data_IF_114189244204
#
_entry.id   IF_114189244204
#
_cell.length_a   1.000
_cell.length_b   1.000
_cell.length_c   1.000
_cell.angle_alpha   90.00
_cell.angle_beta   90.00
_cell.angle_gamma   90.00
#
_symmetry.space_group_name_H-M   'P 1'
#
loop_
_entity.id
_entity.type
_entity.pdbx_description
1 polymer ?
#
# COMPACT_ATOMS: atom_id res chain seq x y z
N UNK A 1 20.77 2.78 -1.75
CA UNK A 1 21.00 3.16 -0.36
C UNK A 1 20.62 4.52 0.36
N UNK A 2 19.59 4.59 1.35
CA UNK A 2 19.70 5.98 2.26
C UNK A 2 19.99 5.85 3.62
N UNK A 3 19.68 5.01 3.97
CA UNK A 3 19.86 4.85 5.81
C UNK A 3 20.28 3.80 5.87
N UNK A 4 21.10 3.31 7.21
CA UNK A 4 21.12 1.99 8.04
C UNK A 4 20.34 1.58 8.44
N UNK A 5 18.91 1.67 8.36
CA UNK A 5 17.91 1.86 8.77
C UNK A 5 16.81 0.58 7.60
N UNK A 6 17.50 1.33 6.87
CA UNK A 6 16.70 0.31 5.46
C UNK A 6 17.59 -0.97 5.10
N UNK A 7 19.21 -0.59 5.46
CA UNK A 7 19.95 -1.93 5.46
C UNK A 7 19.54 -2.99 6.48
N UNK A 8 19.59 -2.64 7.49
CA UNK A 8 18.91 -3.94 8.75
C UNK A 8 17.47 -3.90 8.54
N UNK A 9 16.42 -3.60 7.71
CA UNK A 9 15.47 -3.77 7.54
C UNK A 9 15.47 -4.71 6.48
N UNK A 10 15.89 -4.84 5.76
CA UNK A 10 16.25 -5.41 3.91
C UNK A 10 17.03 -6.66 4.75
N UNK A 11 17.99 -6.81 4.99
CA UNK A 11 18.73 -8.22 5.72
C UNK A 11 18.09 -8.69 6.34
N UNK A 12 16.94 -8.07 7.87
CA UNK A 12 16.05 -9.17 8.53
C UNK A 12 14.99 -9.65 7.62
N UNK A 13 14.68 -8.93 6.32
CA UNK A 13 13.51 -9.38 5.88
C UNK A 13 13.84 -10.57 4.73
N UNK A 14 15.37 -10.86 4.31
CA UNK A 14 15.51 -11.52 3.84
C UNK A 14 14.85 -13.49 4.40
N UNK A 15 15.40 -13.13 6.01
CA UNK A 15 14.78 -14.24 6.50
C UNK A 15 13.33 -14.22 6.94
N UNK A 16 12.59 -13.60 6.65
CA UNK A 16 11.17 -13.61 6.67
C UNK A 16 10.63 -13.84 5.53
N UNK A 17 11.50 -13.82 4.19
CA UNK A 17 11.20 -13.78 2.69
C UNK A 17 11.40 -15.65 2.79
N UNK A 18 12.61 -16.22 3.62
CA UNK A 18 12.48 -16.93 3.72
C UNK A 18 11.54 -18.27 4.32
N UNK A 19 10.73 -17.81 5.26
CA UNK A 19 9.72 -18.56 5.70
C UNK A 19 8.49 -18.33 4.63
N UNK A 20 8.50 -17.22 3.42
CA UNK A 20 7.55 -17.39 2.97
C UNK A 20 6.50 -16.08 2.67
N UNK A 21 6.76 -14.91 1.80
CA UNK A 21 6.29 -13.91 1.76
C UNK A 21 4.95 -14.09 1.03
N UNK A 22 3.63 -13.88 1.20
CA UNK A 22 2.29 -14.06 0.14
C UNK A 22 2.05 -12.32 -0.12
N UNK A 23 2.51 -11.51 0.78
CA UNK A 23 1.88 -10.52 0.61
C UNK A 23 3.34 -9.46 -0.42
N UNK A 24 4.29 -9.48 -0.59
CA UNK A 24 5.11 -8.93 -1.17
C UNK A 24 5.26 -9.82 -2.30
N UNK A 25 4.91 -11.07 -2.48
CA UNK A 25 4.54 -11.90 -4.15
C UNK A 25 3.97 -11.37 -4.47
N UNK A 26 2.69 -11.18 -4.18
CA UNK A 26 1.58 -11.14 -4.76
C UNK A 26 1.38 -9.23 -4.93
N UNK A 27 2.26 -8.67 -4.01
CA UNK A 27 2.68 -6.93 -4.38
C UNK A 27 3.40 -6.93 -5.33
N UNK A 28 4.17 -7.35 -5.77
CA UNK A 28 5.15 -7.61 -6.74
C UNK A 28 4.25 -7.71 -8.05
N UNK A 29 3.34 -8.24 -8.36
CA UNK A 29 2.54 -8.44 -9.86
C UNK A 29 2.08 -7.37 -9.86
N UNK A 30 1.52 -6.67 -9.23
CA UNK A 30 0.84 -4.97 -8.85
C UNK A 30 1.85 -4.07 -9.80
N UNK A 31 1.24 -3.44 -11.14
CA UNK A 31 1.60 -2.51 -11.73
C UNK A 31 1.07 -0.90 -11.00
N UNK A 32 1.88 -0.61 -9.74
CA UNK A 32 1.83 0.44 -8.97
C UNK A 32 1.19 1.57 -10.25
N UNK A 33 1.86 1.90 -10.87
CA UNK A 33 2.61 2.85 -11.24
C UNK A 33 0.67 3.39 -12.08
N UNK A 34 0.32 2.27 -12.53
CA UNK A 34 -1.17 2.65 -13.06
C UNK A 34 -2.26 3.48 -11.95
N UNK A 35 -1.67 3.19 -10.86
CA UNK A 35 -2.98 3.94 -10.23
C UNK A 35 -2.16 5.55 -10.28
N UNK A 36 -1.08 5.93 -10.69
CA UNK A 36 -1.08 7.56 -10.97
C UNK A 36 -2.25 8.29 -11.32
N UNK A 37 -2.88 8.43 -12.33
CA UNK A 37 -4.26 8.61 -12.36
C UNK A 37 -5.04 9.71 -10.95
N UNK A 38 -4.80 8.74 -10.07
CA UNK A 38 -5.19 9.34 -8.68
C UNK A 38 -4.46 10.56 -8.11
N UNK A 39 -3.44 10.88 -8.09
CA UNK A 39 -2.72 11.97 -7.68
C UNK A 39 -3.43 12.99 -7.57
N UNK A 40 -4.12 13.81 -8.52
CA UNK A 40 -4.98 14.73 -8.21
C UNK A 40 -5.85 15.01 -7.24
N UNK A 41 -5.92 14.06 -6.48
CA UNK A 41 -6.58 13.95 -5.16
C UNK A 41 -5.61 13.79 -4.56
N UNK A 42 -4.44 13.51 -3.94
CA UNK A 42 -3.46 13.93 -3.03
C UNK A 42 -2.89 15.81 -3.07
N UNK A 43 -2.88 15.99 -4.61
CA UNK A 43 -2.96 17.02 -4.75
C UNK A 43 -3.24 18.83 -4.82
N UNK A 44 -4.04 19.21 -3.96
CA UNK A 44 -4.58 20.64 -4.10
C UNK A 44 -3.58 22.20 -4.36
N UNK A 45 -2.58 22.04 -3.65
CA UNK A 45 -1.15 22.93 -3.29
C UNK A 45 0.05 22.66 -4.84
N UNK A 46 0.03 23.36 -5.43
CA UNK A 46 0.62 23.99 -6.90
C UNK A 46 1.26 25.11 -6.38
N UNK A 47 1.02 25.76 -4.95
CA UNK A 47 1.44 26.70 -4.37
C UNK A 47 2.96 26.58 -4.30
N UNK A 48 4.07 27.86 -4.65
CA UNK A 48 5.41 27.83 -4.80
C UNK A 48 6.13 28.14 -3.63
N UNK A 49 5.52 27.92 -2.41
CA UNK A 49 5.96 27.85 -0.87
C UNK A 49 6.09 26.52 -0.59
N UNK A 50 7.51 26.18 -0.31
CA UNK A 50 7.49 24.45 -0.28
C UNK A 50 6.90 24.23 0.98
N UNK A 51 6.18 23.13 1.31
CA UNK A 51 5.61 22.15 2.25
C UNK A 51 6.42 20.82 1.75
N UNK A 52 6.12 20.16 3.24
CA UNK A 52 7.37 18.66 3.53
C UNK A 52 6.89 17.68 2.11
N UNK A 53 7.65 17.27 1.63
CA UNK A 53 7.68 16.59 0.60
C UNK A 53 7.07 15.73 0.84
N UNK A 54 5.59 16.03 -0.81
CA UNK A 54 4.73 14.90 -0.59
C UNK A 54 4.89 13.38 -0.42
N UNK A 55 3.81 13.05 0.26
CA UNK A 55 3.88 11.78 0.00
C UNK A 55 3.25 11.00 -1.14
N UNK A 56 4.15 9.73 -1.58
CA UNK A 56 4.22 9.25 -2.89
C UNK A 56 2.41 8.51 -2.79
N UNK A 57 1.75 8.95 -4.14
CA UNK A 57 -0.25 8.24 -3.66
C UNK A 57 0.67 7.00 -3.77
N UNK A 58 1.74 6.17 -4.40
CA UNK A 58 1.95 4.70 -4.54
C UNK A 58 1.79 3.88 -2.99
N UNK A 59 2.42 4.33 -2.50
CA UNK A 59 2.42 4.46 -0.26
C UNK A 59 1.15 4.61 -0.03
N UNK A 60 0.03 5.59 -0.53
CA UNK A 60 -0.89 5.31 -0.12
C UNK A 60 -2.47 4.08 -0.38
N UNK A 61 -2.32 4.17 -1.38
CA UNK A 61 -3.13 3.29 -2.29
C UNK A 61 -2.59 1.78 -1.59
N UNK A 62 -1.39 1.58 -1.34
CA UNK A 62 -0.87 0.38 -0.69
C UNK A 62 -1.10 0.21 0.93
N UNK A 63 -1.04 1.58 1.51
CA UNK A 63 -1.87 1.31 2.84
C UNK A 63 -3.17 1.07 2.69
N UNK A 64 -4.17 1.53 1.75
CA UNK A 64 -5.43 1.16 1.19
C UNK A 64 -5.71 -0.53 1.47
N UNK A 65 -4.92 -0.90 0.51
CA UNK A 65 -4.87 -2.14 0.02
C UNK A 65 -4.50 -3.41 1.67
N UNK A 66 -3.35 -2.85 2.35
CA UNK A 66 -2.89 -3.55 3.18
C UNK A 66 -4.25 -3.12 4.61
N UNK A 67 -4.80 -2.70 4.40
CA UNK A 67 -6.15 -1.84 5.53
C UNK A 67 -7.55 -3.00 4.92
N UNK A 68 -7.57 -2.98 3.68
CA UNK A 68 -8.71 -4.06 2.81
C UNK A 68 -8.42 -5.27 3.47
N UNK A 69 -6.79 -5.69 2.79
CA UNK A 69 -6.44 -7.27 2.74
C UNK A 69 -6.62 -7.80 4.03
N UNK A 70 -6.16 -6.89 5.34
CA UNK A 70 -5.91 -7.64 6.61
C UNK A 70 -7.37 -6.89 7.29
N UNK A 71 -8.27 -6.02 6.80
CA UNK A 71 -9.11 -6.15 7.80
C UNK A 71 -9.10 -4.60 9.13
N UNK A 72 -7.84 -3.95 8.48
CA UNK A 72 -7.40 -3.66 9.90
C UNK A 72 -8.32 -1.77 9.78
N UNK A 73 -8.34 -1.26 11.12
CA UNK A 73 -8.90 -0.42 11.46
C UNK A 73 -7.33 0.98 11.21
N UNK A 74 -7.87 2.06 10.86
CA UNK A 74 -6.72 3.26 10.47
C UNK A 74 -6.31 3.28 11.61
N UNK A 75 -6.48 2.99 13.60
CA UNK A 75 -4.99 3.01 14.14
C UNK A 75 -4.56 1.26 13.90
N UNK A 76 -5.21 0.59 13.51
CA UNK A 76 -4.15 -0.52 13.29
C UNK A 76 -3.38 -0.90 12.53
N UNK A 77 -3.87 -0.08 11.20
CA UNK A 77 -2.92 -0.16 9.81
C UNK A 77 -1.41 0.41 10.51
N UNK A 78 -1.21 1.76 11.12
CA UNK A 78 -0.85 2.65 11.51
C UNK A 78 0.43 1.75 12.52
N UNK A 79 -0.52 0.66 13.42
CA UNK A 79 0.16 0.01 14.81
C UNK A 79 1.34 -0.87 13.77
N UNK A 80 0.19 -2.00 12.79
CA UNK A 80 0.78 -2.87 12.09
C UNK A 80 1.69 -2.45 10.94
N UNK A 81 1.99 -1.71 10.57
CA UNK A 81 2.95 -0.97 9.52
C UNK A 81 4.32 -0.70 10.72
N UNK A 82 3.64 -0.27 11.43
CA UNK A 82 4.87 0.12 12.67
C UNK A 82 5.57 -1.03 13.09
N UNK A 83 4.79 -2.04 13.18
CA UNK A 83 5.69 -3.30 13.85
C UNK A 83 6.08 -4.44 12.87
N UNK A 84 5.37 -4.32 11.49
CA UNK A 84 5.61 -6.02 10.60
C UNK A 84 6.83 -5.31 9.85
N UNK A 85 8.15 -5.97 9.20
CA UNK A 85 8.73 -5.79 8.41
C UNK A 85 8.48 -6.02 6.98
N UNK A 86 7.21 -6.88 6.69
CA UNK A 86 6.86 -7.43 5.34
C UNK A 86 5.78 -6.49 5.07
N UNK A 87 5.14 -5.31 5.92
CA UNK A 87 4.18 -4.23 5.30
C UNK A 87 5.35 -2.94 4.96
N UNK A 88 6.25 -2.60 5.66
CA UNK A 88 7.23 -1.99 5.41
C UNK A 88 7.54 -2.40 4.03
N UNK A 89 8.30 -3.53 3.87
CA UNK A 89 9.14 -3.55 2.55
C UNK A 89 8.31 -3.32 1.50
N UNK A 90 6.87 -4.02 1.65
CA UNK A 90 5.75 -3.89 0.50
C UNK A 90 5.29 -2.54 0.65
N UNK A 91 5.27 -1.65 1.11
CA UNK A 91 5.06 0.15 1.12
C UNK A 91 6.45 0.35 -0.09
N UNK A 92 7.47 -0.19 0.45
CA UNK A 92 8.96 0.14 -0.33
C UNK A 92 9.52 1.98 0.69
N UNK A 93 9.07 1.94 1.06
CA UNK A 93 9.25 2.82 2.23
C UNK A 93 9.99 2.47 3.49
N UNK A 94 11.00 3.47 4.64
CA UNK A 94 11.07 2.65 5.56
C UNK A 94 11.10 3.92 6.81
N UNK A 95 11.26 5.04 6.37
CA UNK A 95 11.20 6.29 7.05
C UNK A 95 10.07 7.15 6.99
N UNK A 96 9.21 7.48 6.01
CA UNK A 96 7.80 8.20 6.38
C UNK A 96 6.60 7.30 5.71
N UNK A 97 6.30 6.42 6.98
CA UNK A 97 5.20 6.29 6.86
C UNK A 97 3.95 7.17 7.58
N UNK A 98 2.95 7.47 6.57
CA UNK A 98 1.83 8.43 6.90
C UNK A 98 1.28 7.73 8.27
N UNK A 99 0.75 8.76 9.11
CA UNK A 99 -0.16 8.83 10.32
C UNK A 99 -1.49 8.19 9.64
N UNK A 100 -2.36 7.48 10.64
CA UNK A 100 -3.68 7.35 10.00
C UNK A 100 -4.78 8.27 9.66
N UNK A 101 -4.24 9.18 10.42
CA UNK A 101 -5.36 10.86 10.05
C UNK A 101 -4.98 11.22 8.36
N UNK A 102 -3.85 11.17 7.92
CA UNK A 102 -3.34 10.90 6.26
C UNK A 102 -3.96 10.62 5.55
N UNK A 103 -3.84 8.98 6.00
CA UNK A 103 -4.78 8.20 5.13
C UNK A 103 -6.32 7.94 4.98
N UNK A 104 -7.02 8.23 6.56
CA UNK A 104 -8.57 8.51 6.39
C UNK A 104 -8.38 10.03 5.16
N UNK A 105 -7.86 10.33 5.37
CA UNK A 105 -8.03 11.63 4.87
C UNK A 105 -8.07 11.72 3.11
N UNK A 106 -7.05 11.08 2.50
CA UNK A 106 -6.81 10.47 1.38
C UNK A 106 -8.25 9.45 0.82
N UNK A 107 -8.35 8.74 1.51
CA UNK A 107 -9.88 7.60 1.56
C UNK A 107 -11.35 8.40 1.29
N UNK A 108 -11.20 9.69 2.57
CA UNK A 108 -12.21 10.65 2.20
C UNK A 108 -12.07 11.08 0.76
N UNK A 109 -11.47 11.37 0.30
CA UNK A 109 -10.73 12.08 -1.33
C UNK A 109 -11.17 11.11 -2.20
N UNK A 110 -10.81 9.83 -2.16
CA UNK A 110 -11.41 9.08 -3.22
C UNK A 110 -12.87 9.03 -3.15
N UNK A 111 -13.49 8.62 -1.81
CA UNK A 111 -14.70 8.63 -1.77
C UNK A 111 -15.68 9.27 -2.34
N UNK A 112 -15.08 11.07 -1.97
CA UNK A 112 -16.07 12.23 -2.44
C UNK A 112 -15.76 11.95 -4.02
N UNK A 113 -14.79 11.98 -4.74
CA UNK A 113 -14.31 12.41 -6.21
C UNK A 113 -14.91 10.56 -6.81
N UNK A 114 -16.03 9.54 -6.44
CA UNK A 114 -16.14 8.37 -7.20
C UNK A 114 -15.31 7.62 -7.45
N UNK A 115 -13.84 8.23 -7.42
CA UNK A 115 -12.92 6.97 -7.89
C UNK A 115 -12.10 6.20 -7.07
N UNK A 116 -13.07 5.83 -5.51
CA UNK A 116 -12.75 4.49 -4.78
C UNK A 116 -13.28 3.81 -5.78
N UNK A 117 -14.33 3.23 -6.53
CA UNK A 117 -14.52 2.37 -7.20
C UNK A 117 -13.76 2.02 -8.31
N UNK A 118 -12.87 3.10 -9.01
CA UNK A 118 -12.08 2.74 -10.37
C UNK A 118 -10.70 2.13 -9.42
N UNK A 119 -10.07 2.75 -8.14
CA UNK A 119 -9.05 2.20 -7.77
C UNK A 119 -9.25 0.84 -7.40
N UNK A 120 -10.69 -0.02 -7.12
CA UNK A 120 -10.32 -1.21 -6.80
C UNK A 120 -10.44 -2.03 -7.84
N UNK A 121 -11.26 -1.16 -8.81
CA UNK A 121 -11.39 -2.46 -10.07
C UNK A 121 -10.15 -2.22 -10.77
N UNK A 122 -9.15 -1.42 -10.79
CA UNK A 122 -7.96 -1.97 -11.41
C UNK A 122 -7.12 -2.30 -10.61
N UNK A 123 -7.14 -2.39 -9.91
CA UNK A 123 -6.24 -3.51 -8.51
C UNK A 123 -7.03 -4.62 -8.93
N UNK A 124 -8.04 -4.76 -8.91
CA UNK A 124 -9.13 -6.82 -9.27
C UNK A 124 -8.52 -6.88 -10.95
N UNK A 125 -8.42 -6.12 -11.90
CA UNK A 125 -8.66 -6.34 -12.87
C UNK A 125 -6.60 -6.92 -13.16
N UNK A 126 -5.74 -6.36 -12.74
CA UNK A 126 -4.58 -6.76 -12.39
C UNK A 126 -4.25 -7.84 -11.75
N UNK A 127 -4.78 -8.06 -10.58
CA UNK A 127 -4.87 -9.18 -10.05
C UNK A 127 -5.23 -10.09 -10.88
N UNK A 128 -6.45 -10.95 -11.39
CA UNK A 128 -7.60 -11.54 -12.43
C UNK A 128 -6.47 -11.98 -13.38
N UNK A 129 -5.95 -10.86 -14.33
CA UNK A 129 -4.95 -11.21 -14.83
C UNK A 129 -4.04 -11.94 -14.80
N UNK A 130 -3.30 -11.89 -13.80
CA UNK A 130 -2.31 -12.70 -13.08
C UNK A 130 -2.88 -13.97 -12.14
N UNK A 131 -4.16 -14.25 -12.44
CA UNK A 131 -4.47 -15.83 -12.01
C UNK A 131 -4.66 -15.31 -10.27
N UNK A 132 -5.41 -14.25 -10.05
CA UNK A 132 -5.22 -13.84 -8.36
C UNK A 132 -6.75 -13.56 -8.22
N UNK A 133 -7.67 -14.29 -7.48
CA UNK A 133 -9.23 -14.22 -6.69
C UNK A 133 -9.10 -13.54 -4.95
N UNK A 134 -9.32 -12.44 -5.39
CA UNK A 134 -8.75 -11.42 -3.84
C UNK A 134 -10.28 -11.46 -3.44
N UNK A 135 -10.76 -12.24 -2.38
CA UNK A 135 -12.05 -11.82 -1.92
C UNK A 135 -11.88 -11.19 -0.85
N UNK A 136 -12.88 -10.10 -0.48
CA UNK A 136 -13.19 -9.05 0.86
C UNK A 136 -13.07 -10.22 1.61
N UNK A 137 -12.01 -9.75 2.88
CA UNK A 137 -12.15 -10.32 4.18
C UNK A 137 -10.95 -10.92 4.82
N UNK A 138 -10.16 -11.14 3.83
CA UNK A 138 -8.42 -11.63 4.35
C UNK A 138 -7.47 -11.66 3.35
N UNK A 139 -6.49 -12.08 3.41
CA UNK A 139 -5.64 -12.67 2.65
C UNK A 139 -5.25 -14.14 2.75
N UNK A 140 -5.62 -14.43 4.26
CA UNK A 140 -5.69 -15.53 4.78
C UNK A 140 -5.91 -16.96 3.55
N UNK A 141 -6.53 -16.38 2.81
CA UNK A 141 -7.19 -17.77 1.89
C UNK A 141 -7.19 -17.20 0.25
N UNK A 142 -6.21 -16.41 -0.13
CA UNK A 142 -5.75 -16.55 -1.56
C UNK A 142 -5.34 -17.26 -2.50
N UNK A 143 -6.70 -18.49 -2.53
CA UNK A 143 -6.15 -19.81 -2.93
C UNK A 143 -5.95 -19.64 -4.64
N UNK A 144 -5.24 -20.23 -5.29
CA UNK A 144 -4.81 -20.61 -6.49
C UNK A 144 -6.23 -20.77 -7.10
N UNK A 145 -7.11 -20.68 -7.82
CA UNK A 145 -8.05 -20.87 -8.85
C UNK A 145 -7.56 -21.34 -10.28
N UNK A 146 -6.78 -22.87 -10.41
CA UNK A 146 -6.41 -23.58 -11.80
C UNK A 146 -7.83 -23.60 -12.05
#
# INVERSE_FOLDING_TARGET
MRTLIDFAVRAEYARIKALGDDLCDIGSQVDWERFRFLEPLMYKNKTSLGGRPNIDIVIMIKLLVLQRWFGLSDPELERQVADRISFRIFLGTTEAVPDFSTVWLFRERLIKSGKSKDLWKELQRQMEEKGYAVKEGSIQDATFIT
#
